data_IF_979283994076
#
_entry.id   IF_979283994076
#
_cell.length_a   1.000
_cell.length_b   1.000
_cell.length_c   1.000
_cell.angle_alpha   90.00
_cell.angle_beta   90.00
_cell.angle_gamma   90.00
#
_symmetry.space_group_name_H-M   'P 1'
#
loop_
_entity.id
_entity.type
_entity.pdbx_description
1 polymer ?
#
# COMPACT_ATOMS: atom_id res chain seq x y z
N UNK A 1 21.61 4.11 -0.16
CA UNK A 1 20.90 2.16 0.65
C UNK A 1 20.92 1.15 0.33
N UNK A 2 20.24 1.04 -1.09
CA UNK A 2 19.76 -0.24 -1.78
C UNK A 2 21.30 -0.59 -2.67
N UNK A 3 22.24 0.12 -3.15
CA UNK A 3 23.32 0.02 -3.57
C UNK A 3 24.37 -0.10 -2.44
N UNK A 4 24.20 0.51 -0.98
CA UNK A 4 25.45 0.58 -0.13
C UNK A 4 25.40 -1.23 0.24
N UNK A 5 23.90 -1.68 0.60
CA UNK A 5 23.81 -2.69 1.27
C UNK A 5 24.87 -4.16 0.59
N UNK A 6 24.90 -4.40 -0.14
CA UNK A 6 25.28 -5.62 -1.42
C UNK A 6 27.02 -5.48 -0.90
N UNK A 7 27.39 -4.15 -0.99
CA UNK A 7 28.83 -3.46 -1.20
C UNK A 7 29.58 -4.46 -0.20
N UNK A 8 28.98 -4.64 0.92
CA UNK A 8 29.53 -4.62 1.95
C UNK A 8 29.62 -6.05 2.28
N UNK A 9 28.24 -7.18 2.24
CA UNK A 9 27.59 -8.00 2.66
C UNK A 9 27.41 -8.53 4.15
N UNK A 10 27.58 -7.19 4.95
CA UNK A 10 26.97 -7.67 6.24
C UNK A 10 25.87 -7.33 6.25
N UNK A 11 25.05 -8.81 7.35
CA UNK A 11 24.24 -8.89 7.92
C UNK A 11 23.74 -7.33 8.23
N UNK A 12 24.30 -6.17 9.12
CA UNK A 12 24.11 -4.75 9.06
C UNK A 12 23.22 -4.01 8.45
N UNK A 13 23.79 -4.40 6.66
CA UNK A 13 23.17 -3.48 5.93
C UNK A 13 21.73 -4.15 5.27
N UNK A 14 21.86 -5.69 5.95
CA UNK A 14 20.20 -5.77 5.17
C UNK A 14 19.57 -5.68 6.42
N UNK A 15 19.47 -5.68 7.43
CA UNK A 15 18.50 -5.51 9.04
C UNK A 15 18.27 -3.84 8.26
N UNK A 16 19.51 -2.85 8.02
CA UNK A 16 19.00 -1.55 7.48
C UNK A 16 18.01 -1.61 6.29
N UNK A 17 18.02 -2.36 5.00
CA UNK A 17 16.93 -2.06 4.09
C UNK A 17 16.10 -3.05 4.64
N UNK A 18 15.82 -3.85 5.60
CA UNK A 18 14.42 -4.33 6.09
C UNK A 18 13.90 -3.26 6.87
N UNK A 19 14.71 -2.89 7.73
CA UNK A 19 13.98 -1.51 8.45
C UNK A 19 13.49 -0.48 7.86
N UNK A 20 14.52 -0.07 6.50
CA UNK A 20 13.12 0.97 5.50
C UNK A 20 12.32 0.19 5.12
N UNK A 21 12.32 -0.96 4.83
CA UNK A 21 11.37 -1.70 4.00
C UNK A 21 10.30 -1.43 4.51
N UNK A 22 10.11 -1.83 6.30
CA UNK A 22 8.92 -2.00 7.05
C UNK A 22 8.62 -0.58 6.66
N UNK A 23 8.94 0.59 6.97
CA UNK A 23 8.39 1.96 6.87
C UNK A 23 7.91 2.09 5.38
N UNK A 24 8.41 1.30 4.34
CA UNK A 24 7.67 1.32 2.97
C UNK A 24 6.20 0.71 2.59
N UNK A 25 6.53 -0.73 3.53
CA UNK A 25 5.05 -1.94 3.58
C UNK A 25 4.00 -0.67 4.11
N UNK A 26 4.22 0.18 5.00
CA UNK A 26 3.02 1.29 5.54
C UNK A 26 2.57 1.25 4.65
N UNK A 27 2.82 2.64 3.88
CA UNK A 27 2.25 3.55 2.22
C UNK A 27 1.84 2.53 1.30
N UNK A 28 2.60 0.86 1.23
CA UNK A 28 2.21 0.03 -0.10
C UNK A 28 0.64 -0.54 0.75
N UNK A 29 0.72 -1.17 2.10
CA UNK A 29 -0.52 -2.16 2.32
C UNK A 29 -2.12 -0.75 2.26
N UNK A 30 -1.45 0.89 2.42
CA UNK A 30 -2.69 1.72 2.35
C UNK A 30 -3.36 1.61 1.00
N UNK A 31 -2.52 1.00 0.24
CA UNK A 31 -2.98 1.45 -1.53
C UNK A 31 -4.02 0.74 -1.30
N UNK A 32 -4.07 -0.84 -0.93
CA UNK A 32 -5.24 -1.99 -0.60
C UNK A 32 -6.29 -1.90 -0.33
N UNK A 33 -6.27 -0.67 1.03
CA UNK A 33 -6.91 -0.30 2.14
C UNK A 33 -8.22 0.46 0.85
N UNK A 34 -9.61 0.52 0.79
CA UNK A 34 -10.35 0.92 0.00
C UNK A 34 -10.87 2.45 0.21
N UNK A 35 -10.94 2.86 1.49
CA UNK A 35 -10.62 4.40 1.74
C UNK A 35 -9.62 5.02 1.28
N UNK A 36 -8.32 4.59 0.93
CA UNK A 36 -7.37 5.56 0.53
C UNK A 36 -7.63 5.22 -1.25
N UNK A 37 -7.99 4.75 -2.09
CA UNK A 37 -8.48 4.70 -3.60
C UNK A 37 -9.21 5.68 -3.61
N UNK A 38 -10.77 5.65 -3.01
CA UNK A 38 -11.59 6.78 -3.75
C UNK A 38 -11.76 7.72 -2.99
N UNK A 39 -11.07 8.19 -1.78
CA UNK A 39 -11.12 9.48 -1.40
C UNK A 39 -10.26 10.52 -1.82
N UNK A 40 -11.10 11.68 -2.20
CA UNK A 40 -10.62 13.04 -3.15
C UNK A 40 -10.57 14.05 -1.83
N UNK A 41 -9.17 13.32 -0.88
CA UNK A 41 -8.84 14.26 -0.06
C UNK A 41 -8.54 15.93 -0.04
N UNK A 42 -7.48 15.73 -1.42
CA UNK A 42 -7.18 17.25 -2.14
C UNK A 42 -8.69 18.53 -2.74
N UNK A 43 -9.81 17.19 -3.23
CA UNK A 43 -10.77 18.05 -3.64
C UNK A 43 -11.99 18.77 -2.91
N UNK A 44 -11.81 18.08 -1.61
CA UNK A 44 -12.85 17.85 -0.48
C UNK A 44 -11.91 19.11 0.21
N UNK A 45 -10.68 19.53 0.87
CA UNK A 45 -9.98 20.13 1.14
C UNK A 45 -9.54 21.66 0.41
N UNK A 46 -9.58 21.59 -0.65
CA UNK A 46 -9.57 22.68 -1.88
C UNK A 46 -11.08 23.30 -2.18
N UNK A 47 -11.66 22.60 -1.70
CA UNK A 47 -13.44 23.21 -2.10
C UNK A 47 -13.25 24.15 -0.53
N UNK A 48 -13.42 25.30 -0.63
CA UNK A 48 -14.27 25.86 -0.15
C UNK A 48 -15.56 25.65 0.19
N UNK A 49 -16.02 24.75 0.81
CA UNK A 49 -17.46 24.31 0.81
C UNK A 49 -18.06 24.66 2.06
N UNK A 50 -18.89 26.00 1.41
CA UNK A 50 -19.59 26.99 2.27
C UNK A 50 -20.52 26.44 3.05
N UNK A 51 -20.76 24.61 3.44
CA UNK A 51 -21.32 24.30 4.42
C UNK A 51 -20.61 23.94 5.74
N UNK A 52 -20.55 25.28 6.47
CA UNK A 52 -20.19 25.30 7.66
C UNK A 52 -20.22 24.36 8.48
N UNK A 53 -20.55 23.18 8.78
CA UNK A 53 -21.94 21.78 8.74
C UNK A 53 -20.28 20.73 9.28
N UNK A 54 -20.02 20.89 7.82
CA UNK A 54 -18.88 19.14 7.25
C UNK A 54 -17.72 19.69 6.65
N UNK A 55 -16.43 20.15 7.60
CA UNK A 55 -15.22 20.41 7.09
C UNK A 55 -14.81 19.59 6.37
N UNK A 56 -14.39 19.68 5.11
CA UNK A 56 -13.72 18.68 4.18
C UNK A 56 -13.03 17.75 4.33
N UNK A 57 -11.94 17.30 5.37
CA UNK A 57 -11.73 16.40 6.37
C UNK A 57 -12.28 15.56 6.83
N UNK A 58 -13.83 16.41 7.36
CA UNK A 58 -14.77 15.17 7.91
C UNK A 58 -15.32 14.63 6.70
N UNK A 59 -15.49 15.22 5.80
CA UNK A 59 -16.38 14.37 4.24
C UNK A 59 -15.24 13.30 4.08
N UNK A 60 -14.22 13.64 3.80
CA UNK A 60 -12.90 12.65 3.36
C UNK A 60 -12.88 11.49 4.76
N UNK A 61 -12.56 11.33 5.79
CA UNK A 61 -12.66 10.27 6.91
C UNK A 61 -14.09 10.00 7.05
N UNK A 62 -15.05 10.77 6.25
CA UNK A 62 -16.85 9.71 6.22
C UNK A 62 -16.52 8.69 5.34
N UNK A 63 -16.02 9.59 4.22
CA UNK A 63 -15.93 8.40 2.53
C UNK A 63 -14.78 7.10 2.60
N UNK A 64 -13.74 7.98 3.65
CA UNK A 64 -13.17 7.42 3.86
C UNK A 64 -12.96 5.46 4.87
N UNK A 65 -13.54 6.07 5.96
CA UNK A 65 -14.30 4.92 6.78
C UNK A 65 -15.42 4.06 6.23
N UNK A 66 -16.26 4.28 5.08
CA UNK A 66 -17.59 3.97 4.83
C UNK A 66 -16.99 3.57 3.88
N UNK A 67 -16.26 3.48 2.68
CA UNK A 67 -15.28 2.38 1.76
C UNK A 67 -14.55 1.55 2.43
N UNK A 68 -14.17 1.94 3.66
CA UNK A 68 -13.00 0.83 4.43
C UNK A 68 -14.74 -0.28 4.70
N UNK A 69 -15.14 0.03 5.56
CA UNK A 69 -15.88 -0.80 6.08
C UNK A 69 -16.84 -1.65 5.03
N UNK A 70 -17.42 -1.14 4.17
CA UNK A 70 -18.32 -1.69 3.02
C UNK A 70 -17.74 -2.58 1.79
N UNK A 71 -17.02 -2.09 1.82
CA UNK A 71 -15.83 -2.51 0.64
C UNK A 71 -15.84 -2.11 -0.84
N UNK A 72 -14.85 -1.74 -1.43
CA UNK A 72 -15.12 -1.09 -2.81
C UNK A 72 -14.42 -2.36 -3.94
N UNK A 73 -14.91 -2.53 -4.76
CA UNK A 73 -14.40 -3.43 -5.92
C UNK A 73 -13.56 -3.08 -6.45
N UNK A 74 -12.38 -3.17 -6.74
CA UNK A 74 -11.06 -2.80 -7.33
C UNK A 74 -10.41 -4.12 -8.54
N UNK A 75 -10.20 -3.71 -9.22
CA UNK A 75 -9.04 -4.68 -10.50
C UNK A 75 -7.44 -3.74 -10.58
N UNK A 76 -6.66 -4.85 -10.46
CA UNK A 76 -5.02 -4.72 -10.84
C UNK A 76 -4.94 -4.47 -12.35
N UNK A 77 -3.59 -4.15 -12.54
CA UNK A 77 -3.15 -4.19 -13.85
C UNK A 77 -3.06 -5.58 -14.30
N UNK A 78 -2.55 -6.83 -13.70
CA UNK A 78 -3.23 -7.92 -13.67
C UNK A 78 -4.26 -8.72 -14.07
N UNK A 79 -5.77 -7.91 -14.27
CA UNK A 79 -6.91 -8.41 -14.02
C UNK A 79 -7.50 -8.79 -13.46
N UNK A 80 -6.76 -8.97 -11.95
CA UNK A 80 -7.53 -9.73 -11.01
C UNK A 80 -8.55 -8.43 -10.15
N UNK A 81 -9.98 -9.01 -9.65
CA UNK A 81 -10.66 -7.99 -9.02
C UNK A 81 -10.82 -8.78 -7.70
N UNK A 82 -10.99 -7.94 -7.05
CA UNK A 82 -11.59 -8.31 -5.74
C UNK A 82 -12.05 -7.13 -4.77
N UNK A 83 -12.97 -7.87 -3.95
CA UNK A 83 -13.27 -6.53 -2.81
C UNK A 83 -12.28 -5.75 -1.90
N UNK A 84 -11.89 -4.89 -2.22
CA UNK A 84 -10.83 -4.05 -0.85
C UNK A 84 -11.74 -3.58 0.08
N UNK A 85 -10.75 -3.92 1.30
CA UNK A 85 -11.45 -3.71 2.54
C UNK A 85 -10.54 -2.42 3.38
N UNK A 86 -10.95 -1.74 4.24
CA UNK A 86 -10.06 -1.29 5.16
C UNK A 86 -8.88 -1.54 6.02
N UNK A 87 -8.58 -1.33 7.23
CA UNK A 87 -7.36 -1.95 7.91
C UNK A 87 -8.36 -2.49 9.18
N UNK A 88 -9.49 -1.84 9.60
CA UNK A 88 -10.30 -2.66 10.24
C UNK A 88 -11.25 -3.56 9.97
N UNK A 89 -10.83 -4.42 8.59
CA UNK A 89 -11.79 -5.59 8.16
C UNK A 89 -10.25 -6.57 7.69
N UNK A 90 -9.27 -5.94 7.86
CA UNK A 90 -7.97 -7.07 7.36
C UNK A 90 -8.02 -8.22 8.11
N UNK A 91 -8.36 -8.91 9.07
CA UNK A 91 -8.86 -9.88 10.06
C UNK A 91 -9.92 -10.34 9.89
N UNK A 92 -10.83 -10.06 9.41
CA UNK A 92 -12.16 -10.43 8.87
C UNK A 92 -12.34 -11.93 7.60
N UNK A 93 -13.41 -12.53 7.69
CA UNK A 93 -13.15 -13.40 7.10
C UNK A 93 -13.59 -13.15 5.29
N UNK A 94 -14.68 -11.72 5.17
CA UNK A 94 -14.93 -11.37 3.91
C UNK A 94 -13.74 -10.79 3.73
N UNK A 95 -12.92 -10.07 4.30
CA UNK A 95 -11.25 -9.71 3.69
C UNK A 95 -10.69 -10.78 3.20
N UNK A 96 -10.69 -12.40 3.06
CA UNK A 96 -9.86 -13.49 2.91
C UNK A 96 -9.03 -12.98 1.68
N UNK A 97 -9.53 -12.53 0.55
CA UNK A 97 -8.76 -12.49 -0.55
C UNK A 97 -8.20 -10.80 -1.15
N UNK A 98 -8.40 -10.00 -0.38
CA UNK A 98 -7.98 -8.52 0.01
C UNK A 98 -6.71 -8.85 0.98
N UNK A 99 -6.69 -9.43 2.03
CA UNK A 99 -5.56 -10.26 2.64
C UNK A 99 -4.55 -10.84 1.77
N UNK A 100 -4.97 -11.62 0.82
CA UNK A 100 -4.04 -12.54 -0.02
C UNK A 100 -3.03 -11.40 -0.52
N UNK A 101 -3.71 -10.67 -1.71
CA UNK A 101 -3.60 -9.64 -2.46
C UNK A 101 -2.16 -8.52 -1.28
N UNK A 102 -2.87 -8.13 -0.41
CA UNK A 102 -1.65 -7.38 0.78
C UNK A 102 -0.88 -8.43 1.08
N UNK A 103 -0.78 -9.11 1.65
CA UNK A 103 0.54 -10.29 1.76
C UNK A 103 1.30 -10.41 0.21
N UNK A 104 0.88 -10.75 -0.46
CA UNK A 104 1.25 -11.06 -1.96
C UNK A 104 2.09 -10.03 -2.30
N UNK A 105 1.74 -8.64 -2.21
CA UNK A 105 2.61 -7.10 -2.53
C UNK A 105 3.66 -7.17 -1.30
N UNK A 106 3.19 -7.80 0.12
CA UNK A 106 4.09 -7.10 0.88
C UNK A 106 5.58 -7.98 0.88
N UNK A 107 5.22 -9.26 0.97
CA UNK A 107 6.31 -10.61 0.73
C UNK A 107 7.00 -9.96 -0.93
N UNK A 108 6.81 -9.76 -2.04
CA UNK A 108 7.40 -8.98 -3.22
C UNK A 108 8.42 -8.11 -2.57
N UNK A 109 7.87 -6.90 -2.29
CA UNK A 109 8.88 -6.26 -1.97
C UNK A 109 10.27 -6.71 -1.19
N UNK A 110 9.42 -7.80 0.20
CA UNK A 110 10.67 -8.75 0.74
C UNK A 110 11.45 -8.95 0.15
N UNK A 111 10.80 -10.11 -0.61
CA UNK A 111 11.73 -10.67 -1.75
C UNK A 111 12.35 -9.83 -2.24
N UNK A 112 12.59 -8.99 -2.88
CA UNK A 112 13.28 -7.45 -3.60
C UNK A 112 14.24 -7.12 -3.14
N UNK A 113 14.49 -6.88 -1.37
CA UNK A 113 15.34 -6.80 -0.98
C UNK A 113 15.93 -7.69 -0.77
N UNK A 114 15.72 -8.99 0.43
CA UNK A 114 16.63 -10.19 -0.01
C UNK A 114 17.40 -10.07 -1.43
N UNK A 115 16.79 -10.35 -2.74
CA UNK A 115 17.48 -10.28 -3.86
C UNK A 115 18.59 -9.28 -4.23
N UNK A 116 18.22 -8.06 -4.16
CA UNK A 116 18.87 -6.95 -4.33
C UNK A 116 20.45 -7.14 -3.66
N UNK A 117 19.90 -7.74 -2.05
CA UNK A 117 21.44 -7.97 -1.31
C UNK A 117 22.32 -9.36 -1.82
N UNK A 118 21.66 -9.75 -2.19
CA UNK A 118 22.56 -11.05 -2.87
C UNK A 118 22.94 -11.18 -4.19
N UNK A 119 22.57 -10.11 -5.14
CA UNK A 119 22.43 -9.59 -6.62
C UNK A 119 23.45 -8.73 -6.78
N UNK A 120 23.49 -7.49 -5.90
CA UNK A 120 23.69 -6.25 -6.64
C UNK A 120 23.12 -5.42 -7.48
N UNK A 121 21.66 -6.33 -7.93
CA UNK A 121 20.79 -5.99 -8.93
C UNK A 121 19.82 -4.98 -7.94
N UNK A 122 19.49 -3.88 -8.66
CA UNK A 122 18.50 -2.96 -8.37
C UNK A 122 17.40 -2.86 -9.04
N UNK A 123 16.28 -3.16 -9.41
CA UNK A 123 15.44 -3.03 -9.89
C UNK A 123 14.93 -2.08 -10.49
N UNK A 124 14.77 -1.46 -11.38
CA UNK A 124 14.25 -0.36 -11.89
C UNK A 124 13.05 -0.36 -11.62
N UNK A 125 12.04 1.27 -11.04
CA UNK A 125 10.99 1.06 -10.18
C UNK A 125 9.79 0.49 -11.42
N UNK A 126 9.83 0.04 -12.73
CA UNK A 126 9.13 -0.23 -13.59
C UNK A 126 9.27 -2.10 -13.53
N UNK A 127 10.21 -2.76 -13.05
CA UNK A 127 10.10 -4.27 -12.83
C UNK A 127 9.90 -4.12 -11.35
N UNK A 128 9.87 -3.32 -10.45
CA UNK A 128 8.87 -3.68 -9.01
C UNK A 128 7.59 -4.84 -8.81
N UNK A 129 7.89 -5.84 -8.68
CA UNK A 129 7.14 -7.08 -8.28
C UNK A 129 6.10 -7.02 -7.54
N UNK A 130 5.73 -5.63 -7.09
CA UNK A 130 4.61 -5.30 -5.82
C UNK A 130 3.23 -5.17 -7.00
N UNK A 131 1.76 -5.73 -6.82
CA UNK A 131 0.92 -5.53 -7.74
C UNK A 131 0.60 -3.82 -7.56
N UNK A 132 0.68 -3.58 -8.94
CA UNK A 132 0.41 -1.97 -9.13
C UNK A 132 -0.82 -1.79 -9.23
N UNK A 133 -1.75 -0.82 -8.83
CA UNK A 133 -3.62 -0.84 -8.47
C UNK A 133 -3.66 0.21 -9.49
N UNK A 134 -4.67 0.49 -10.06
CA UNK A 134 -5.08 1.16 -11.20
C UNK A 134 -6.01 1.48 -10.62
#
# INVERSE_FOLDING_TARGET
>A
MRKEAYKSKKEFDLTEAYFIEGFAQHFLTDMFAAGHVRTLRRLLQSTTFTLYLYPGDQCGKGQHDEDGNNGLWVTNQEGDSWAAYGDKQLGQSRSGQNRQMVAAASQAGVDEVWETFQSDKIPATAEFKAPRKE
#
